data_IF_365911927716
#
_entry.id   IF_365911927716
#
_cell.length_a   1.000
_cell.length_b   1.000
_cell.length_c   1.000
_cell.angle_alpha   90.00
_cell.angle_beta   90.00
_cell.angle_gamma   90.00
#
_symmetry.space_group_name_H-M   'P 1'
#
loop_
_entity.id
_entity.type
_entity.pdbx_description
1 polymer ?
#
# COMPACT_ATOMS: atom_id res chain seq x y z
N UNK A 1 -19.32 -12.45 15.37
CA UNK A 1 -18.41 -11.94 16.38
C UNK A 1 -17.39 -12.09 15.54
N UNK A 2 -16.29 -10.71 15.38
CA UNK A 2 -14.98 -10.64 14.82
C UNK A 2 -14.30 -11.33 15.62
N UNK A 3 -12.78 -12.34 15.02
CA UNK A 3 -12.04 -12.89 15.95
C UNK A 3 -11.16 -11.52 15.92
N UNK A 4 -10.70 -10.92 17.37
CA UNK A 4 -9.43 -9.84 17.31
C UNK A 4 -8.51 -10.51 16.48
N UNK A 5 -7.76 -9.57 15.72
CA UNK A 5 -6.66 -10.01 15.05
C UNK A 5 -5.07 -9.65 16.09
N UNK A 6 -4.66 -10.40 16.57
CA UNK A 6 -3.64 -10.15 17.39
C UNK A 6 -2.80 -9.43 17.22
N UNK A 7 -2.60 -8.09 17.73
CA UNK A 7 -1.20 -7.43 17.47
C UNK A 7 -1.27 -6.92 16.80
N UNK A 8 -1.46 -5.42 16.40
CA UNK A 8 -1.09 -4.64 15.13
C UNK A 8 0.69 -4.62 15.11
N UNK A 9 1.24 -5.06 13.62
CA UNK A 9 2.72 -5.41 13.74
C UNK A 9 3.43 -4.25 14.13
N UNK A 10 3.54 -3.04 14.10
CA UNK A 10 3.91 -2.13 14.71
C UNK A 10 3.30 -1.46 15.58
N UNK A 11 3.94 -1.62 17.26
CA UNK A 11 3.22 -1.10 18.51
C UNK A 11 4.99 -1.02 18.98
N UNK A 12 4.58 0.02 20.24
CA UNK A 12 5.68 0.43 20.80
C UNK A 12 6.92 1.10 20.72
N UNK A 13 7.76 0.50 20.68
CA UNK A 13 9.28 1.29 20.19
C UNK A 13 9.76 0.79 18.54
N UNK A 14 8.79 -0.65 18.25
CA UNK A 14 8.82 -0.86 16.50
C UNK A 14 8.24 1.01 15.97
N UNK A 15 7.59 1.08 16.25
CA UNK A 15 6.25 2.38 15.56
C UNK A 15 7.39 3.82 15.45
N UNK A 16 8.30 4.16 16.42
CA UNK A 16 8.92 5.07 16.71
C UNK A 16 10.62 4.91 15.42
N UNK A 17 10.54 3.50 14.86
CA UNK A 17 11.88 3.46 14.35
C UNK A 17 11.16 3.03 13.14
N UNK A 18 10.10 3.22 12.93
CA UNK A 18 9.34 3.14 11.37
C UNK A 18 9.77 4.11 9.95
N UNK A 19 10.14 4.95 10.86
CA UNK A 19 10.08 6.50 9.54
C UNK A 19 11.45 6.03 8.58
N UNK A 20 12.26 5.41 9.68
CA UNK A 20 13.46 4.45 8.56
C UNK A 20 13.50 3.60 8.08
N UNK A 21 12.47 2.88 8.27
CA UNK A 21 12.36 1.50 7.96
C UNK A 21 11.94 1.19 6.44
N UNK A 22 10.82 2.01 5.75
CA UNK A 22 10.37 1.43 4.03
C UNK A 22 11.05 2.47 3.35
N UNK A 23 11.83 3.61 3.73
CA UNK A 23 13.51 3.95 2.91
C UNK A 23 14.60 3.27 2.39
N UNK A 24 14.79 2.35 3.77
CA UNK A 24 15.59 1.29 3.83
C UNK A 24 15.82 0.23 3.26
N UNK A 25 14.40 -0.39 3.54
CA UNK A 25 14.05 -2.13 3.25
C UNK A 25 13.47 -1.81 1.82
N UNK A 26 12.48 -1.17 1.35
CA UNK A 26 12.03 -0.73 -0.22
C UNK A 26 13.33 -0.56 -1.12
N UNK A 27 13.71 -1.13 -2.49
CA UNK A 27 14.91 -0.85 -3.14
C UNK A 27 13.54 0.73 -3.56
N UNK A 28 14.32 2.03 -3.87
CA UNK A 28 14.11 2.74 -4.78
C UNK A 28 12.65 3.33 -4.10
N UNK A 29 12.39 3.68 -2.40
CA UNK A 29 11.30 3.58 -1.85
C UNK A 29 10.89 5.21 -2.44
N UNK A 30 11.87 6.24 -2.58
CA UNK A 30 11.09 8.04 -3.02
C UNK A 30 10.84 7.58 -4.04
N UNK A 31 11.56 7.19 -4.86
CA UNK A 31 10.41 6.58 -6.38
C UNK A 31 9.38 5.85 -6.48
N UNK A 32 9.06 5.17 -5.74
CA UNK A 32 7.94 4.38 -5.36
C UNK A 32 6.85 5.55 -5.00
N UNK A 33 6.73 6.14 -4.32
CA UNK A 33 6.20 7.16 -3.46
C UNK A 33 5.77 8.55 -4.95
N UNK A 34 7.19 8.83 -5.34
CA UNK A 34 6.79 9.95 -6.26
C UNK A 34 5.99 9.42 -7.48
N UNK A 35 6.10 7.91 -8.27
CA UNK A 35 5.45 7.45 -9.07
C UNK A 35 4.00 6.98 -8.71
N UNK A 36 3.93 6.96 -7.01
CA UNK A 36 2.06 6.99 -6.84
C UNK A 36 1.58 7.89 -7.04
N UNK A 37 2.42 9.09 -6.54
CA UNK A 37 1.69 10.71 -6.90
C UNK A 37 1.45 10.89 -8.06
N UNK A 38 2.20 10.62 -9.54
CA UNK A 38 2.10 10.60 -10.86
C UNK A 38 0.60 10.21 -10.45
N UNK A 39 0.48 8.71 -10.62
CA UNK A 39 -0.22 8.01 -10.73
C UNK A 39 -1.69 8.56 -10.76
N UNK A 40 -1.74 8.99 -9.38
CA UNK A 40 -2.70 9.66 -8.72
C UNK A 40 -3.25 11.11 -9.19
N UNK A 41 -2.60 11.57 -9.45
CA UNK A 41 -2.39 12.87 -10.38
C UNK A 41 -3.37 12.83 -11.67
N UNK A 42 -3.34 11.78 -12.17
CA UNK A 42 -3.40 11.80 -13.56
C UNK A 42 -4.89 11.87 -13.74
N UNK A 43 -5.89 11.27 -12.22
CA UNK A 43 -7.32 11.48 -12.26
C UNK A 43 -7.89 12.41 -11.57
N UNK A 44 -7.04 11.99 -9.74
CA UNK A 44 -7.32 13.14 -8.61
C UNK A 44 -7.21 14.81 -9.06
N UNK A 45 -8.43 15.47 -8.95
CA UNK A 45 -9.02 17.06 -9.50
C UNK A 45 -7.88 17.27 -8.47
N UNK A 46 -7.76 18.61 -8.46
CA UNK A 46 -6.58 19.66 -7.83
C UNK A 46 -7.35 19.54 -6.60
N UNK A 47 -8.52 19.64 -6.35
CA UNK A 47 -9.35 19.50 -4.80
C UNK A 47 -9.46 17.78 -4.03
N UNK A 48 -8.74 17.29 -5.06
CA UNK A 48 -9.71 15.57 -4.79
C UNK A 48 -9.13 14.95 -3.34
N UNK A 49 -10.09 14.09 -2.82
CA UNK A 49 -9.94 13.22 -1.50
C UNK A 49 -9.47 12.25 -1.52
N UNK A 50 -8.20 11.30 -1.41
CA UNK A 50 -7.72 10.57 -1.80
C UNK A 50 -7.63 9.79 -0.40
N UNK A 51 -8.36 8.26 -0.38
CA UNK A 51 -8.11 7.49 0.92
C UNK A 51 -6.82 6.54 0.79
N UNK A 52 -5.82 6.50 2.01
CA UNK A 52 -4.99 5.73 2.23
C UNK A 52 -4.97 4.63 3.15
N UNK A 53 -5.15 3.26 2.84
CA UNK A 53 -5.36 2.39 3.58
C UNK A 53 -3.79 1.81 3.87
N UNK A 54 -3.50 1.38 5.55
CA UNK A 54 -2.20 1.47 5.87
C UNK A 54 -1.12 2.40 6.02
N UNK A 55 -1.91 3.61 6.56
CA UNK A 55 -1.65 5.08 6.72
C UNK A 55 -0.20 4.95 7.46
N UNK A 56 0.11 4.38 8.03
CA UNK A 56 0.92 3.65 9.09
C UNK A 56 1.80 4.95 9.75
N UNK A 57 2.95 5.20 9.33
CA UNK A 57 3.69 6.62 10.10
C UNK A 57 3.22 7.62 9.16
N UNK A 58 2.28 8.22 8.49
CA UNK A 58 2.18 8.97 7.52
C UNK A 58 2.93 9.68 6.29
N UNK A 59 3.86 8.39 6.08
CA UNK A 59 5.05 9.22 5.33
C UNK A 59 4.44 9.29 4.29
N UNK A 60 3.64 8.89 2.99
CA UNK A 60 3.14 8.73 2.01
C UNK A 60 2.18 9.72 2.09
N UNK A 61 1.06 10.05 3.12
CA UNK A 61 0.49 10.93 3.15
C UNK A 61 0.82 12.53 3.12
N UNK A 62 2.41 12.12 3.78
CA UNK A 62 3.23 13.72 3.98
C UNK A 62 3.67 14.47 2.53
N UNK A 63 4.27 13.11 1.88
CA UNK A 63 4.84 13.26 0.32
C UNK A 63 3.47 13.85 -0.18
N UNK A 64 2.49 12.78 -0.45
CA UNK A 64 1.43 14.08 -1.54
C UNK A 64 0.80 14.73 -0.94
N UNK A 65 0.56 15.31 0.34
CA UNK A 65 -0.24 16.56 0.92
C UNK A 65 1.09 17.77 -0.05
N UNK A 66 2.84 17.59 0.22
CA UNK A 66 3.68 18.50 -0.33
C UNK A 66 3.61 18.58 -1.75
N UNK A 67 3.46 17.50 -2.66
CA UNK A 67 2.98 17.83 -3.78
C UNK A 67 1.64 17.90 -4.28
N UNK A 68 0.72 18.31 -3.52
CA UNK A 68 -0.57 18.52 -3.84
C UNK A 68 -1.25 18.67 -2.95
N UNK A 69 -1.05 20.48 -2.91
CA UNK A 69 -1.65 21.65 -1.52
C UNK A 69 -3.17 21.57 -1.89
N UNK A 70 -3.78 21.19 -2.64
CA UNK A 70 -5.45 21.58 -2.57
C UNK A 70 -6.14 19.81 -2.17
N UNK A 71 -5.22 18.54 -2.06
CA UNK A 71 -5.76 17.08 -1.91
C UNK A 71 -6.24 17.30 -0.11
N UNK A 72 -6.94 16.53 0.36
CA UNK A 72 -7.47 15.92 1.12
C UNK A 72 -7.25 14.26 1.46
N UNK A 73 -7.05 14.05 2.51
CA UNK A 73 -6.70 12.81 3.11
C UNK A 73 -7.44 11.99 4.13
N UNK A 74 -8.16 10.78 4.25
CA UNK A 74 -8.69 9.94 5.06
C UNK A 74 -7.80 8.86 5.20
N UNK A 75 -6.80 8.49 6.23
CA UNK A 75 -5.84 7.39 6.62
C UNK A 75 -6.49 6.88 7.39
N UNK A 76 -6.21 5.30 6.86
CA UNK A 76 -6.82 4.17 7.94
C UNK A 76 -5.67 3.25 7.88
N UNK A 77 -5.28 2.88 9.70
CA UNK A 77 -4.33 2.07 10.11
C UNK A 77 -4.82 1.27 11.64
N UNK A 78 -5.11 0.05 11.58
CA UNK A 78 -5.38 -0.52 12.44
C UNK A 78 -4.05 -0.28 14.10
N UNK A 79 -2.81 0.77 14.15
CA UNK A 79 -2.40 0.24 15.26
C UNK A 79 -2.40 1.64 16.02
N UNK A 80 -2.61 2.17 16.87
CA UNK A 80 -2.80 3.70 17.09
C UNK A 80 -1.62 4.22 17.45
N UNK A 81 -0.83 3.53 17.75
CA UNK A 81 1.21 4.05 17.71
C UNK A 81 1.50 4.23 16.32
N UNK A 82 1.12 3.75 15.33
CA UNK A 82 1.18 4.27 14.06
C UNK A 82 0.90 5.53 13.67
N UNK A 83 -0.86 5.22 13.81
CA UNK A 83 -1.50 6.87 13.62
C UNK A 83 -0.87 7.65 14.75
N UNK A 84 -0.24 7.61 15.99
CA UNK A 84 0.07 8.94 16.36
C UNK A 84 1.65 9.49 16.06
N UNK A 85 1.94 8.57 15.03
CA UNK A 85 3.49 8.61 14.30
C UNK A 85 2.94 9.40 13.22
N UNK A 86 1.59 9.20 12.31
CA UNK A 86 1.11 9.68 11.44
C UNK A 86 0.60 10.99 11.69
N UNK A 87 0.12 11.87 12.57
CA UNK A 87 0.25 12.71 13.55
C UNK A 87 1.08 13.55 13.30
N UNK A 88 2.13 13.40 14.03
CA UNK A 88 3.38 14.20 13.88
C UNK A 88 4.13 14.61 12.72
N UNK A 89 4.02 13.37 11.69
CA UNK A 89 4.54 13.49 10.07
C UNK A 89 3.89 14.61 9.63
N UNK A 90 2.18 14.52 8.93
CA UNK A 90 1.72 15.06 8.65
C UNK A 90 1.54 16.43 9.31
N UNK A 91 1.73 16.85 10.36
CA UNK A 91 1.15 17.89 11.60
C UNK A 91 1.64 19.22 10.37
N UNK A 92 2.50 19.82 9.52
CA UNK A 92 1.91 20.88 8.70
C UNK A 92 0.77 20.54 7.96
N UNK A 93 0.27 19.67 8.04
CA UNK A 93 -0.87 19.50 6.61
C UNK A 93 -2.02 18.76 7.51
N UNK A 94 -2.03 19.05 8.59
CA UNK A 94 -2.75 18.47 9.46
C UNK A 94 -4.46 18.64 9.24
N UNK A 95 -4.51 20.17 9.00
CA UNK A 95 -6.13 20.38 8.53
C UNK A 95 -6.76 19.84 7.56
N UNK A 96 -5.57 18.99 6.39
CA UNK A 96 -6.49 17.82 5.36
C UNK A 96 -6.50 16.95 5.70
N UNK A 97 -5.64 16.17 6.70
CA UNK A 97 -5.76 14.75 6.88
C UNK A 97 -6.96 14.81 8.51
N UNK A 98 -7.53 13.53 7.76
CA UNK A 98 -7.86 12.78 8.50
C UNK A 98 -7.90 11.15 8.73
N UNK A 99 -7.59 10.89 10.20
CA UNK A 99 -6.77 9.27 10.47
C UNK A 99 -8.06 8.77 11.42
N UNK A 100 -8.20 7.71 10.69
CA UNK A 100 -9.05 6.94 11.38
C UNK A 100 -8.49 5.42 11.82
N UNK A 101 -8.84 4.74 12.89
CA UNK A 101 -8.08 3.57 13.43
C UNK A 101 -9.09 1.95 13.28
N UNK A 102 -8.33 1.46 12.50
CA UNK A 102 -9.11 0.16 12.39
C UNK A 102 -8.68 -0.19 11.08
N UNK A 103 -9.80 -1.20 10.75
CA UNK A 103 -9.49 -1.56 8.93
C UNK A 103 -10.36 -0.93 8.35
N UNK A 104 -10.57 -1.13 6.60
CA UNK A 104 -11.14 -0.71 5.75
C UNK A 104 -12.78 -0.44 6.01
N UNK A 105 -13.29 -1.04 7.10
CA UNK A 105 -14.65 -0.73 7.11
C UNK A 105 -14.73 0.55 8.28
N UNK A 106 -14.08 0.95 9.04
CA UNK A 106 -13.58 1.89 9.60
C UNK A 106 -13.27 3.38 8.87
N UNK A 107 -12.97 3.34 7.47
CA UNK A 107 -12.94 4.72 6.74
C UNK A 107 -14.99 5.22 6.51
N UNK A 108 -14.47 6.24 5.94
CA UNK A 108 -15.47 6.87 5.13
C UNK A 108 -16.06 6.14 4.43
N UNK A 109 -17.55 6.30 3.71
CA UNK A 109 -17.93 5.57 2.71
C UNK A 109 -17.85 5.98 1.99
N UNK A 110 -17.01 7.60 1.50
CA UNK A 110 -16.52 8.19 0.00
C UNK A 110 -17.71 8.98 -0.44
N UNK A 111 -17.62 9.38 -1.88
CA UNK A 111 -16.56 8.98 -2.79
C UNK A 111 -15.59 9.37 -2.82
N UNK A 112 -14.51 8.95 -3.18
CA UNK A 112 -12.62 9.30 -3.09
C UNK A 112 -12.41 9.25 -4.44
N UNK A 113 -11.96 10.45 -5.05
CA UNK A 113 -11.33 10.87 -6.31
C UNK A 113 -9.73 9.78 -6.48
N UNK A 114 -9.25 9.12 -5.39
CA UNK A 114 -8.38 7.90 -5.92
C UNK A 114 -7.84 7.67 -4.28
N UNK A 115 -7.20 6.49 -3.94
CA UNK A 115 -7.24 5.62 -3.02
C UNK A 115 -5.49 4.87 -3.26
N UNK A 116 -4.76 4.78 -1.92
CA UNK A 116 -3.43 3.79 -1.98
C UNK A 116 -3.50 3.14 -0.91
N UNK A 117 -2.61 1.89 -1.25
CA UNK A 117 -2.25 1.11 0.12
C UNK A 117 -1.08 0.74 -0.12
N UNK A 118 0.22 1.11 0.53
CA UNK A 118 1.39 1.23 0.14
C UNK A 118 1.78 0.37 0.91
N UNK A 119 2.97 -0.63 1.19
CA UNK A 119 3.37 -2.01 1.78
C UNK A 119 2.02 -2.08 2.71
N UNK A 120 0.85 -2.23 2.52
CA UNK A 120 -0.25 -3.01 3.50
C UNK A 120 -0.86 -4.41 3.51
N UNK A 121 -0.81 -4.37 2.34
CA UNK A 121 -1.77 -5.97 2.00
C UNK A 121 -1.23 -6.88 1.70
N UNK A 122 0.51 -7.12 2.30
CA UNK A 122 1.07 -8.65 2.82
C UNK A 122 0.75 -8.47 3.92
N UNK A 123 0.06 -7.76 4.78
CA UNK A 123 0.10 -8.34 6.01
C UNK A 123 -1.77 -8.38 6.50
N UNK A 124 -2.05 -8.65 5.19
CA UNK A 124 -3.78 -8.81 5.34
C UNK A 124 -4.11 -10.08 4.69
N UNK A 125 -4.56 -10.82 5.58
CA UNK A 125 -4.66 -12.71 5.21
C UNK A 125 -5.36 -12.71 4.21
N UNK A 126 -4.87 -13.92 3.13
CA UNK A 126 -5.28 -14.04 1.88
C UNK A 126 -6.98 -14.21 1.58
N UNK A 127 -7.57 -14.31 2.54
CA UNK A 127 -9.05 -15.09 2.87
C UNK A 127 -9.72 -13.66 3.03
N UNK A 128 -8.86 -12.38 3.41
CA UNK A 128 -9.49 -10.90 3.85
C UNK A 128 -9.05 -9.92 2.93
N UNK A 129 -8.66 -10.30 1.84
CA UNK A 129 -7.63 -9.78 1.17
C UNK A 129 -9.16 -8.85 -0.22
N UNK A 130 -9.77 -9.87 -0.82
CA UNK A 130 -11.02 -10.30 -1.51
C UNK A 130 -11.79 -8.86 -1.11
N UNK A 131 -12.56 -8.97 -0.02
CA UNK A 131 -13.49 -8.46 0.47
C UNK A 131 -12.15 -7.13 0.66
N UNK A 132 -11.42 -6.99 1.46
CA UNK A 132 -10.85 -5.48 1.62
C UNK A 132 -10.54 -4.65 0.06
N UNK A 133 -10.41 -5.36 -1.25
CA UNK A 133 -10.48 -4.63 -2.30
C UNK A 133 -11.97 -3.94 -2.58
N UNK A 134 -12.49 -5.01 -2.57
CA UNK A 134 -14.22 -4.36 -3.01
C UNK A 134 -14.29 -3.59 -2.17
N UNK A 135 -13.99 -3.65 -0.59
CA UNK A 135 -14.60 -2.40 -0.01
C UNK A 135 -13.72 -0.71 -0.46
N UNK A 136 -12.99 -0.88 -0.66
CA UNK A 136 -11.96 -0.20 -1.31
C UNK A 136 -12.65 0.45 -2.86
N UNK A 137 -12.59 -0.36 -3.78
CA UNK A 137 -13.38 -0.27 -4.74
C UNK A 137 -14.86 0.64 -4.99
N UNK A 138 -15.70 0.01 -3.48
CA UNK A 138 -17.06 0.47 -3.33
C UNK A 138 -17.29 2.22 -3.49
N UNK A 139 -15.82 2.67 -2.51
CA UNK A 139 -15.43 3.97 -2.10
C UNK A 139 -14.99 4.60 -2.97
N UNK A 140 -14.78 4.26 -4.29
CA UNK A 140 -13.85 5.06 -5.04
C UNK A 140 -15.04 6.30 -6.19
N UNK A 141 -15.17 6.73 -6.72
CA UNK A 141 -15.91 7.36 -7.77
C UNK A 141 -15.23 6.03 -9.06
N UNK A 142 -16.02 6.24 -9.85
CA UNK A 142 -16.00 5.44 -10.96
C UNK A 142 -14.88 6.20 -11.73
N UNK A 143 -14.21 4.96 -12.41
CA UNK A 143 -12.60 5.56 -12.98
C UNK A 143 -11.49 6.17 -12.75
N UNK A 144 -11.93 5.88 -11.22
CA UNK A 144 -10.32 6.93 -10.04
C UNK A 144 -9.69 5.29 -10.00
N UNK A 145 -8.30 6.05 -9.90
CA UNK A 145 -7.62 5.33 -9.51
C UNK A 145 -7.02 4.76 -8.02
N UNK A 146 -6.47 3.75 -7.64
CA UNK A 146 -6.08 2.55 -6.90
C UNK A 146 -4.71 2.52 -7.23
N UNK A 147 -3.78 2.87 -6.34
CA UNK A 147 -2.34 2.46 -6.35
C UNK A 147 -1.82 1.73 -5.58
N UNK A 148 -1.82 0.22 -5.74
CA UNK A 148 -0.91 -0.43 -4.27
C UNK A 148 0.15 -1.25 -4.53
N UNK A 149 0.93 -1.04 -3.61
CA UNK A 149 2.74 -1.81 -3.72
C UNK A 149 2.87 -2.21 -2.42
N UNK A 150 3.66 -4.10 -2.54
CA UNK A 150 3.54 -4.64 -1.70
C UNK A 150 4.67 -5.33 -2.25
N UNK A 151 4.99 -6.68 -1.35
CA UNK A 151 5.35 -7.80 -1.38
C UNK A 151 4.59 -9.00 -1.99
N UNK A 152 5.30 -9.36 -3.51
CA UNK A 152 4.90 -10.45 -3.76
C UNK A 152 5.65 -11.13 -4.95
N UNK A 153 5.76 -12.19 -4.92
CA UNK A 153 6.89 -13.21 -5.79
C UNK A 153 5.99 -13.99 -5.88
N UNK A 154 6.90 -14.82 -7.33
CA UNK A 154 6.42 -15.96 -7.72
C UNK A 154 5.74 -17.12 -6.81
N UNK A 155 4.85 -17.63 -6.55
CA UNK A 155 4.74 -18.94 -6.28
C UNK A 155 5.09 -20.61 -5.76
N UNK A 156 5.42 -20.60 -6.79
CA UNK A 156 6.35 -21.85 -7.15
C UNK A 156 7.45 -21.59 -6.53
N UNK A 157 7.93 -23.16 -6.28
CA UNK A 157 9.62 -23.22 -6.06
C UNK A 157 10.25 -24.00 -6.84
N UNK A 158 11.70 -23.50 -7.03
CA UNK A 158 12.53 -22.71 -5.91
C UNK A 158 12.44 -20.87 -6.24
N UNK A 159 11.57 -20.27 -7.35
CA UNK A 159 11.69 -19.24 -7.34
C UNK A 159 11.19 -18.52 -6.05
N UNK A 160 10.28 -18.52 -5.20
CA UNK A 160 10.05 -17.77 -4.31
C UNK A 160 10.96 -18.00 -3.12
N UNK A 161 11.48 -19.21 -2.76
CA UNK A 161 12.25 -19.52 -2.32
C UNK A 161 13.38 -18.16 -2.37
N UNK A 162 14.10 -18.19 -3.42
CA UNK A 162 14.95 -17.46 -3.92
C UNK A 162 14.57 -15.93 -3.61
N UNK A 163 13.89 -15.24 -4.04
CA UNK A 163 12.91 -14.15 -4.06
C UNK A 163 12.83 -13.90 -2.58
N UNK A 164 12.34 -14.39 -1.80
CA UNK A 164 12.45 -13.91 -0.11
C UNK A 164 13.81 -14.11 0.43
N UNK A 165 14.91 -14.78 0.12
CA UNK A 165 16.39 -15.17 0.31
C UNK A 165 16.90 -13.33 0.06
N UNK A 166 16.50 -13.16 -1.87
CA UNK A 166 16.88 -11.47 -2.07
C UNK A 166 16.31 -9.75 -1.28
N UNK A 167 15.19 -10.99 -0.69
CA UNK A 167 14.54 -9.82 0.35
C UNK A 167 15.43 -9.67 1.83
N UNK A 168 15.26 -11.01 2.23
CA UNK A 168 15.99 -10.86 3.08
C UNK A 168 17.39 -10.62 3.64
N UNK A 169 17.95 -10.73 2.49
CA UNK A 169 19.16 -10.00 2.19
C UNK A 169 19.40 -8.28 1.95
N UNK A 170 18.54 -7.86 1.14
CA UNK A 170 18.81 -6.95 0.59
C UNK A 170 18.51 -5.96 2.40
N UNK A 171 17.71 -6.07 2.75
CA UNK A 171 16.61 -5.58 4.16
C UNK A 171 17.65 -5.76 5.27
N UNK A 172 18.93 -6.59 5.23
CA UNK A 172 19.56 -6.70 6.53
C UNK A 172 21.01 -6.04 6.26
N UNK A 173 21.67 -5.51 7.55
CA UNK A 173 22.89 -4.55 7.63
C UNK A 173 23.82 -5.46 6.67
N UNK A 174 24.59 -5.06 5.96
CA UNK A 174 26.00 -5.05 5.57
C UNK A 174 26.84 -5.75 6.48
N UNK A 175 27.59 -7.02 6.44
CA UNK A 175 28.11 -8.79 6.82
C UNK A 175 27.07 -9.67 8.16
N UNK A 176 25.79 -9.03 7.45
CA UNK A 176 24.61 -10.29 8.11
C UNK A 176 25.22 -12.01 7.76
N UNK A 177 25.45 -12.86 8.38
CA UNK A 177 25.73 -14.14 8.01
C UNK A 177 24.40 -14.43 6.95
N UNK A 178 24.78 -15.94 7.00
CA UNK A 178 23.94 -16.48 6.14
C UNK A 178 22.37 -16.93 7.08
N UNK A 179 23.23 -17.13 7.98
CA UNK A 179 22.24 -18.48 8.64
C UNK A 179 21.15 -17.27 9.12
N UNK A 180 21.30 -15.68 9.51
CA UNK A 180 20.91 -14.46 9.93
C UNK A 180 19.71 -14.40 8.62
N UNK A 181 19.99 -14.41 7.50
CA UNK A 181 19.31 -14.06 6.42
C UNK A 181 18.45 -15.16 5.83
N UNK A 182 18.84 -16.47 6.41
CA UNK A 182 17.84 -17.86 6.54
C UNK A 182 16.54 -17.32 7.01
N UNK A 183 16.77 -16.94 8.49
CA UNK A 183 15.90 -16.61 9.57
C UNK A 183 14.95 -16.03 9.36
N UNK A 184 15.60 -14.71 8.89
CA UNK A 184 14.80 -13.31 8.30
C UNK A 184 13.88 -13.43 7.53
N UNK A 185 14.54 -14.84 6.00
CA UNK A 185 13.89 -15.00 4.96
C UNK A 185 12.42 -16.23 5.39
N UNK A 186 12.64 -16.99 6.77
CA UNK A 186 11.58 -18.10 7.27
C UNK A 186 10.50 -17.05 7.84
N UNK A 187 10.86 -16.19 8.83
CA UNK A 187 9.97 -14.88 9.29
C UNK A 187 9.19 -14.10 8.41
N UNK A 188 9.69 -13.53 6.99
CA UNK A 188 8.72 -12.82 6.24
C UNK A 188 8.27 -14.27 5.15
N UNK A 189 8.33 -15.21 5.42
CA UNK A 189 7.60 -16.71 4.90
C UNK A 189 6.51 -17.04 5.30
N UNK A 190 6.65 -16.96 7.09
CA UNK A 190 5.30 -17.33 7.80
C UNK A 190 4.82 -16.36 8.51
N UNK A 191 5.13 -14.90 8.34
CA UNK A 191 4.33 -13.64 8.99
C UNK A 191 3.95 -12.97 7.95
N UNK A 192 3.95 -13.16 6.79
CA UNK A 192 3.70 -12.49 5.52
C UNK A 192 2.79 -12.82 4.63
N UNK A 193 1.55 -12.84 4.35
CA UNK A 193 0.66 -13.04 2.96
C UNK A 193 0.96 -13.01 2.21
N UNK A 194 1.56 -13.83 1.42
CA UNK A 194 2.64 -13.19 -0.14
C UNK A 194 1.25 -14.22 -0.91
N UNK A 195 1.61 -13.44 -1.97
CA UNK A 195 0.25 -13.76 -3.28
C UNK A 195 1.75 -13.71 -4.22
N UNK A 196 1.27 -14.17 -5.51
CA UNK A 196 1.75 -13.85 -6.91
C UNK A 196 1.56 -12.97 -7.53
N UNK A 197 2.04 -12.22 -8.35
CA UNK A 197 2.03 -11.08 -8.95
C UNK A 197 0.79 -11.70 -9.60
N UNK A 198 0.32 -12.67 -10.79
CA UNK A 198 -0.79 -13.41 -11.11
C UNK A 198 -2.04 -13.34 -10.19
N UNK A 199 -1.45 -13.91 -9.40
CA UNK A 199 -2.36 -13.66 -7.98
C UNK A 199 -3.72 -12.55 -7.28
N UNK A 200 -2.56 -11.56 -7.67
CA UNK A 200 -2.74 -9.80 -7.11
C UNK A 200 -3.59 -9.69 -8.30
N UNK A 201 -2.93 -9.21 -9.35
CA UNK A 201 -3.40 -9.13 -10.51
C UNK A 201 -4.93 -9.44 -10.87
N UNK A 202 -5.20 -10.85 -10.48
CA UNK A 202 -6.33 -11.81 -10.63
C UNK A 202 -7.30 -11.10 -9.64
N UNK A 203 -7.01 -11.15 -8.35
CA UNK A 203 -7.53 -10.46 -7.34
C UNK A 203 -8.11 -8.76 -7.43
N UNK A 204 -7.59 -7.74 -7.93
CA UNK A 204 -7.77 -6.75 -8.28
C UNK A 204 -8.98 -6.69 -9.31
N UNK A 205 -8.83 -7.94 -10.82
CA UNK A 205 -10.33 -7.85 -11.27
C UNK A 205 -11.43 -8.35 -10.75
N UNK A 206 -11.12 -9.16 -9.68
CA UNK A 206 -12.02 -10.17 -9.29
C UNK A 206 -12.95 -8.60 -8.54
N UNK A 207 -12.34 -8.12 -7.65
CA UNK A 207 -12.49 -6.93 -7.13
C UNK A 207 -13.60 -6.00 -7.71
N UNK A 208 -13.55 -5.73 -9.24
CA UNK A 208 -13.79 -4.67 -9.74
C UNK A 208 -12.93 -3.99 -10.36
N UNK A 209 -11.92 -3.80 -10.50
CA UNK A 209 -10.36 -3.10 -11.19
C UNK A 209 -10.69 -3.74 -12.14
N UNK A 210 -10.52 -2.25 -13.14
CA UNK A 210 -10.19 -2.36 -14.57
C UNK A 210 -8.20 -2.11 -15.32
N UNK A 211 -8.04 -2.09 -15.94
CA UNK A 211 -6.69 -1.30 -16.89
C UNK A 211 -5.27 -1.66 -15.91
N UNK A 212 -5.21 -2.43 -15.52
CA UNK A 212 -4.18 -3.15 -14.26
C UNK A 212 -3.05 -2.86 -14.93
N UNK A 213 -2.26 -2.31 -14.50
CA UNK A 213 -0.68 -1.79 -15.11
C UNK A 213 0.33 -2.05 -13.88
N UNK A 214 0.87 -2.64 -13.72
CA UNK A 214 2.19 -3.00 -13.24
C UNK A 214 3.49 -1.43 -13.46
N UNK A 215 3.44 -0.62 -12.41
CA UNK A 215 4.40 0.24 -12.74
C UNK A 215 5.55 0.28 -11.73
N UNK A 216 5.87 -0.95 -10.49
CA UNK A 216 6.90 -1.04 -9.78
C UNK A 216 7.21 -1.98 -9.44
N UNK A 217 9.17 -2.66 -9.79
CA UNK A 217 9.93 -3.94 -9.58
C UNK A 217 11.12 -3.32 -9.09
N UNK A 218 10.56 -3.91 -7.41
CA UNK A 218 11.78 -3.79 -6.80
C UNK A 218 12.36 -5.18 -6.01
N UNK A 219 12.78 -5.96 -6.09
CA UNK A 219 13.13 -7.33 -5.74
C UNK A 219 11.82 -8.06 -5.76
N UNK A 220 11.71 -8.48 -4.32
CA UNK A 220 10.46 -9.00 -4.30
C UNK A 220 9.20 -7.60 -4.04
N UNK A 221 9.26 -6.46 -3.90
CA UNK A 221 8.24 -5.56 -4.15
C UNK A 221 7.22 -5.48 -5.55
N UNK A 222 6.43 -5.36 -5.73
CA UNK A 222 5.60 -5.18 -6.94
C UNK A 222 4.68 -3.85 -6.70
N UNK A 223 4.28 -3.22 -7.67
CA UNK A 223 3.26 -2.16 -7.47
C UNK A 223 2.49 -1.93 -8.72
N UNK A 224 0.86 -1.64 -8.37
CA UNK A 224 0.32 -1.57 -9.73
C UNK A 224 -0.89 -0.49 -9.49
N UNK A 225 -0.89 -0.14 -10.47
CA UNK A 225 -2.16 1.22 -10.73
C UNK A 225 -3.61 0.36 -11.06
N UNK A 226 -4.88 0.42 -10.88
CA UNK A 226 -5.72 -0.16 -11.39
C UNK A 226 -6.93 0.73 -11.15
N UNK A 227 -8.17 0.90 -11.98
CA UNK A 227 -9.12 2.13 -12.20
C UNK A 227 -10.04 1.41 -11.59
N UNK A 228 -11.07 2.23 -11.00
CA UNK A 228 -12.22 1.29 -10.36
C UNK A 228 -13.18 1.61 -11.48
N UNK A 229 -13.85 0.06 -11.77
CA UNK A 229 -14.61 0.48 -13.11
C UNK A 229 -15.83 0.92 -12.84
N UNK A 230 -15.89 1.96 -14.04
CA UNK A 230 -17.01 2.84 -14.15
C UNK A 230 -18.32 2.41 -15.17
N UNK A 231 -18.57 1.50 -15.44
CA UNK A 231 -19.15 0.48 -16.72
C UNK A 231 -18.72 1.30 -17.95
N UNK A 232 -18.17 0.93 -18.85
CA UNK A 232 -17.95 0.93 -20.21
C UNK A 232 -17.83 3.17 -20.57
N UNK A 233 -16.63 3.31 -20.53
CA UNK A 233 -16.20 4.53 -20.71
C UNK A 233 -14.61 4.51 -21.26
N UNK A 234 -14.48 4.39 -22.22
CA UNK A 234 -13.09 4.24 -22.84
C UNK A 234 -12.71 5.87 -22.76
N UNK A 235 -11.52 6.41 -21.87
CA UNK A 235 -11.03 6.90 -21.97
C UNK A 235 -9.60 6.80 -21.25
N UNK A 236 -8.53 6.76 -22.09
CA UNK A 236 -7.12 6.56 -22.13
C UNK A 236 -6.94 8.09 -22.39
N UNK A 237 -6.40 8.93 -20.95
CA UNK A 237 -5.71 9.76 -20.79
C UNK A 237 -4.60 10.35 -21.84
N UNK A 238 -4.13 9.54 -23.22
CA UNK A 238 -3.06 9.12 -23.93
C UNK A 238 -4.20 9.24 -25.36
N UNK A 239 -5.57 9.12 -25.61
CA UNK A 239 -6.24 9.20 -26.38
C UNK A 239 -6.46 10.12 -26.82
N UNK A 240 -5.65 11.38 -27.24
CA UNK A 240 -5.55 12.85 -27.82
C UNK A 240 -4.94 12.90 -29.00
N UNK A 241 -5.17 12.53 -30.13
CA UNK A 241 -4.65 12.92 -31.53
C UNK A 241 -4.14 14.92 -31.56
#
# INVERSE_FOLDING_TARGET
MAKAVSGAPFAGPAANAYADGPPRLVPGYAGLIRMTTMLLAERVPADGRVLVLGAGGGLEINAFADAHPGWSFDGVDPSADMLRLAERTVGPHAARVRLHQGFIGCAPEGPFDGATAILTFHFIPRDERLATLTAIRRRLKPGAPFVVAHVSVPDAEPQRSAWLARHAAFGSPEGTDARQIDAARQTLATKLSILSPEQEEAMLREAGFSDIGLFYAGFSFRGWVAYADGGAQDRSPYARE
#
